data_IF_803551223605
#
_entry.id   IF_803551223605
#
_cell.length_a   1.000
_cell.length_b   1.000
_cell.length_c   1.000
_cell.angle_alpha   90.00
_cell.angle_beta   90.00
_cell.angle_gamma   90.00
#
_symmetry.space_group_name_H-M   'P 1'
#
loop_
_entity.id
_entity.type
_entity.pdbx_description
1 polymer ?
#
# COMPACT_ATOMS: atom_id res chain seq x y z
N UNK A 1 -5.56 4.61 14.46
CA UNK A 1 -6.81 4.27 12.99
C UNK A 1 -6.84 2.77 13.38
N UNK A 2 -7.63 2.08 13.43
CA UNK A 2 -8.49 0.65 13.16
C UNK A 2 -7.95 0.15 12.21
N UNK A 3 -7.40 -1.60 11.55
CA UNK A 3 -7.19 -2.31 11.32
C UNK A 3 -8.65 -3.04 10.19
N UNK A 4 -9.03 -2.42 9.18
CA UNK A 4 -10.52 -2.69 8.73
C UNK A 4 -10.23 -4.42 8.61
N UNK A 5 -9.37 -5.36 8.99
CA UNK A 5 -9.81 -6.72 9.04
C UNK A 5 -10.04 -7.02 10.55
N UNK A 6 -8.55 -6.86 11.17
CA UNK A 6 -9.31 -7.44 13.03
C UNK A 6 -9.17 -6.58 14.10
N UNK A 7 -9.21 -4.96 13.43
CA UNK A 7 -9.70 -4.04 14.47
C UNK A 7 -9.15 -3.74 15.60
N UNK A 8 -7.22 -3.92 15.32
CA UNK A 8 -6.45 -3.97 16.41
C UNK A 8 -5.82 -2.60 15.67
N UNK A 9 -5.58 -1.78 16.80
CA UNK A 9 -4.64 -0.51 16.40
C UNK A 9 -3.38 -0.79 15.16
N UNK A 10 -3.82 0.26 14.22
CA UNK A 10 -2.60 0.09 13.76
C UNK A 10 -1.78 1.24 14.09
N UNK A 11 0.21 0.55 13.52
CA UNK A 11 1.20 1.72 13.74
C UNK A 11 1.25 2.63 12.27
N UNK A 12 1.91 3.66 12.80
CA UNK A 12 2.40 4.74 12.16
C UNK A 12 3.81 4.68 11.58
N UNK A 13 3.85 4.48 10.27
CA UNK A 13 5.80 3.96 9.89
C UNK A 13 5.83 5.40 9.13
N UNK A 14 7.00 6.33 9.29
CA UNK A 14 7.39 7.39 8.41
C UNK A 14 8.30 7.45 7.28
N UNK A 15 8.45 7.33 6.29
CA UNK A 15 9.50 7.49 5.39
C UNK A 15 9.46 8.76 4.44
N UNK A 16 11.03 9.73 4.82
CA UNK A 16 11.09 10.58 4.08
C UNK A 16 9.25 11.68 3.60
N UNK A 17 8.46 11.52 5.33
CA UNK A 17 7.65 12.25 5.54
C UNK A 17 6.12 11.70 5.16
N UNK A 18 6.48 10.45 4.30
CA UNK A 18 5.17 9.79 3.80
C UNK A 18 4.95 8.89 5.05
N UNK A 19 3.47 8.73 5.59
CA UNK A 19 2.99 8.30 6.65
C UNK A 19 1.80 7.02 6.05
N UNK A 20 2.56 5.76 6.55
CA UNK A 20 2.20 4.54 6.12
C UNK A 20 1.59 4.03 7.58
N UNK A 21 0.22 3.37 7.63
CA UNK A 21 -0.09 2.86 8.23
C UNK A 21 -0.85 1.46 8.56
N UNK A 22 -0.03 0.72 9.22
CA UNK A 22 0.81 -0.95 9.00
C UNK A 22 -0.13 -1.43 10.45
N UNK A 23 -0.54 -2.51 9.71
CA UNK A 23 -1.12 -3.47 11.24
C UNK A 23 -0.12 -4.20 11.33
N UNK A 24 0.13 -4.33 12.23
CA UNK A 24 1.29 -5.93 12.68
C UNK A 24 0.75 -7.41 12.69
N UNK A 25 -0.36 -7.59 13.04
CA UNK A 25 -1.42 -8.63 12.65
C UNK A 25 -1.52 -9.13 11.57
N UNK A 26 -1.95 -8.58 10.85
CA UNK A 26 -2.24 -8.75 9.40
C UNK A 26 -1.45 -8.66 8.11
N UNK A 27 -0.18 -7.51 8.64
CA UNK A 27 1.03 -6.75 7.80
C UNK A 27 -0.18 -5.85 6.49
N UNK A 28 -1.21 -5.44 6.39
CA UNK A 28 -2.07 -5.08 5.93
C UNK A 28 -1.68 -3.11 5.57
N UNK A 29 -2.16 -2.41 4.87
CA UNK A 29 -1.15 -1.28 4.96
C UNK A 29 -2.22 -0.12 4.33
N UNK A 30 -2.79 0.24 5.10
CA UNK A 30 -3.40 2.03 4.75
C UNK A 30 -2.64 3.23 3.97
N UNK A 31 -3.09 3.63 2.73
CA UNK A 31 -2.66 4.89 2.53
C UNK A 31 -3.61 5.86 2.42
N UNK A 32 -3.25 7.16 3.28
CA UNK A 32 -4.31 8.34 2.82
C UNK A 32 -4.15 8.57 1.24
N UNK A 33 -5.19 9.21 1.04
CA UNK A 33 -5.40 9.45 -0.32
C UNK A 33 -4.25 10.49 -0.87
N UNK A 34 -4.00 10.59 -2.34
CA UNK A 34 -1.80 10.99 -2.02
C UNK A 34 -1.42 10.33 -1.85
N UNK A 35 -1.37 9.80 -1.13
CA UNK A 35 0.11 9.07 -0.44
C UNK A 35 0.73 8.16 -1.64
N UNK A 36 0.16 7.37 -2.18
CA UNK A 36 0.68 6.38 -3.18
C UNK A 36 1.63 7.14 -4.07
N UNK A 37 1.28 8.39 -4.92
CA UNK A 37 1.66 8.99 -5.45
C UNK A 37 3.01 9.50 -5.02
N UNK A 38 3.14 10.63 -3.98
CA UNK A 38 4.03 10.64 -2.96
C UNK A 38 5.23 9.42 -2.86
N UNK A 39 4.74 8.62 -2.46
CA UNK A 39 5.77 7.32 -1.84
C UNK A 39 6.55 6.93 -3.21
N UNK A 40 5.78 6.66 -4.51
CA UNK A 40 6.46 6.65 -6.08
C UNK A 40 7.40 7.86 -6.55
N UNK A 41 6.89 9.30 -5.96
CA UNK A 41 7.94 10.39 -5.98
C UNK A 41 9.21 9.97 -5.86
N UNK A 42 8.96 9.78 -3.94
CA UNK A 42 10.02 9.61 -3.09
C UNK A 42 10.86 8.56 -3.67
N UNK A 43 10.40 7.25 -4.10
CA UNK A 43 11.51 5.94 -4.49
C UNK A 43 12.04 6.28 -5.65
N UNK A 44 11.07 7.12 -6.37
CA UNK A 44 12.23 7.14 -7.98
C UNK A 44 13.35 8.18 -7.68
N UNK A 45 12.98 9.26 -6.70
CA UNK A 45 14.38 10.12 -6.24
C UNK A 45 15.32 9.25 -5.58
N UNK A 46 15.12 8.30 -5.27
CA UNK A 46 15.79 7.55 -4.71
C UNK A 46 16.49 6.63 -5.67
N UNK A 47 16.50 6.28 -6.78
CA UNK A 47 16.41 5.53 -7.60
C UNK A 47 15.79 4.64 -8.64
N UNK A 48 14.54 4.35 -7.64
CA UNK A 48 13.33 3.50 -8.64
C UNK A 48 13.10 4.46 -9.96
N UNK A 49 12.71 3.26 -10.83
CA UNK A 49 12.02 3.70 -11.83
C UNK A 49 10.67 3.40 -12.23
N UNK A 50 9.69 4.15 -11.33
CA UNK A 50 8.51 3.59 -11.28
C UNK A 50 7.63 4.49 -12.22
N UNK A 51 6.65 3.89 -13.20
CA UNK A 51 5.89 4.44 -14.07
C UNK A 51 4.46 4.72 -13.42
N UNK A 52 4.10 5.85 -12.31
CA UNK A 52 2.72 6.10 -12.10
C UNK A 52 1.46 5.64 -13.04
N UNK A 53 2.03 6.92 -14.52
CA UNK A 53 0.84 6.43 -15.32
C UNK A 53 0.40 5.54 -15.91
N UNK A 54 1.51 4.26 -16.31
CA UNK A 54 1.22 3.21 -16.41
C UNK A 54 0.23 2.04 -15.41
N UNK A 55 0.27 3.00 -14.69
CA UNK A 55 -0.93 1.98 -13.22
C UNK A 55 -2.37 2.27 -13.65
N UNK A 56 -3.49 0.88 -14.03
CA UNK A 56 -4.66 1.38 -14.48
C UNK A 56 -5.48 1.18 -13.04
N UNK A 57 -6.73 1.23 -13.14
CA UNK A 57 -7.49 0.96 -12.13
C UNK A 57 -8.68 0.91 -13.16
N UNK A 58 -9.36 -0.14 -12.36
CA UNK A 58 -10.99 -0.48 -12.71
C UNK A 58 -12.12 -1.50 -11.45
N UNK A 59 -13.34 -0.37 -11.62
CA UNK A 59 -13.87 -1.10 -10.63
C UNK A 59 -14.23 -2.80 -10.28
N UNK A 60 -14.51 -3.05 -9.07
CA UNK A 60 -14.65 -4.49 -9.31
C UNK A 60 -15.67 -4.32 -7.91
N UNK A 61 -16.42 -4.11 -7.78
CA UNK A 61 -17.85 -3.79 -6.77
C UNK A 61 -17.57 -3.44 -5.38
N UNK A 62 -18.24 -4.13 -5.03
CA UNK A 62 -18.77 -3.40 -3.87
C UNK A 62 -17.73 -4.53 -2.75
N UNK A 63 -16.57 -4.19 -1.38
CA UNK A 63 -16.24 -5.09 -0.62
C UNK A 63 -16.84 -4.80 0.68
N UNK A 64 -15.88 -6.27 1.32
CA UNK A 64 -16.59 -6.39 2.75
C UNK A 64 -15.99 -5.28 4.10
N UNK A 65 -14.81 -4.64 3.88
CA UNK A 65 -14.17 -4.30 4.56
C UNK A 65 -14.85 -2.53 4.67
N UNK A 66 -14.60 -1.99 5.92
CA UNK A 66 -14.85 -0.86 6.02
C UNK A 66 -13.71 0.00 6.18
N UNK A 67 -13.95 1.45 5.58
CA UNK A 67 -13.11 2.47 5.20
C UNK A 67 -12.42 2.91 6.95
N UNK A 68 -11.36 3.01 7.29
CA UNK A 68 -10.72 3.12 8.58
C UNK A 68 -11.09 4.52 9.18
N UNK A 69 -11.19 5.57 8.32
CA UNK A 69 -11.59 7.06 8.49
C UNK A 69 -13.37 6.98 8.86
N UNK A 70 -13.81 6.57 7.84
CA UNK A 70 -15.45 6.88 7.96
C UNK A 70 -16.03 5.98 8.00
N UNK A 71 -15.57 4.77 8.17
CA UNK A 71 -16.36 3.39 8.53
C UNK A 71 -17.34 2.82 7.52
N UNK A 72 -17.69 3.84 5.88
CA UNK A 72 -18.01 2.98 4.78
C UNK A 72 -17.46 2.22 4.44
N UNK A 73 -18.24 1.30 3.75
CA UNK A 73 -17.85 -0.07 2.98
C UNK A 73 -17.18 0.57 2.20
N UNK A 74 -15.99 -0.30 1.83
CA UNK A 74 -14.91 -0.22 0.88
C UNK A 74 -15.38 -0.62 -0.80
N UNK A 75 -14.93 0.28 -1.56
CA UNK A 75 -15.08 -0.18 -2.87
C UNK A 75 -14.19 -1.36 -3.52
N UNK A 76 -13.88 -2.49 -4.19
CA UNK A 76 -12.79 -3.70 -4.65
C UNK A 76 -12.31 -2.48 -5.77
N UNK A 77 -11.24 -2.58 -5.94
CA UNK A 77 -10.71 -2.15 -7.29
C UNK A 77 -9.65 -2.82 -7.78
N UNK A 78 -9.61 -3.22 -9.13
CA UNK A 78 -8.24 -3.43 -9.58
C UNK A 78 -7.09 -2.93 -10.41
N UNK A 79 -6.18 -2.84 -9.51
CA UNK A 79 -5.08 -1.98 -9.95
C UNK A 79 -4.05 -2.76 -9.91
N UNK A 80 -3.45 -1.74 -11.09
CA UNK A 80 -1.73 -2.54 -11.83
C UNK A 80 -2.31 -2.42 -13.39
N UNK A 81 -0.54 -2.69 -13.90
CA UNK A 81 -0.53 -2.42 -15.09
C UNK A 81 -1.77 -3.09 -16.00
N UNK A 82 -1.84 -4.52 -15.55
CA UNK A 82 -3.35 -5.24 -16.20
C UNK A 82 -4.35 -5.34 -15.46
N UNK A 83 -4.49 -4.49 -14.31
CA UNK A 83 -5.37 -4.22 -13.36
C UNK A 83 -5.48 -5.42 -12.64
N UNK A 84 -4.61 -6.08 -12.52
CA UNK A 84 -4.40 -7.59 -12.14
C UNK A 84 -4.89 -8.02 -10.53
N UNK A 85 -4.53 -6.54 -9.48
CA UNK A 85 -4.70 -6.49 -8.18
C UNK A 85 -5.57 -5.95 -7.51
N UNK A 86 -5.95 -6.59 -7.21
CA UNK A 86 -7.57 -6.59 -6.15
C UNK A 86 -6.97 -5.64 -4.83
N UNK A 87 -7.33 -4.23 -4.60
CA UNK A 87 -7.42 -3.92 -2.96
C UNK A 87 -8.47 -3.10 -2.47
N UNK A 88 -8.61 -2.54 -1.57
CA UNK A 88 -9.84 -2.06 -1.11
C UNK A 88 -9.92 -0.12 -1.27
N UNK A 89 -10.84 0.50 -1.45
CA UNK A 89 -10.61 1.55 -2.20
C UNK A 89 -12.16 2.29 -1.20
N UNK A 90 -11.96 3.76 -0.14
CA UNK A 90 -12.94 4.61 0.11
C UNK A 90 -13.58 4.81 -0.78
N UNK A 91 -14.76 5.13 -1.20
CA UNK A 91 -15.78 5.28 -1.83
C UNK A 91 -15.66 6.97 -1.69
N UNK A 92 -15.55 7.49 -0.26
CA UNK A 92 -15.53 9.22 -0.22
C UNK A 92 -14.30 9.25 -0.60
N UNK A 93 -13.01 8.62 -0.95
CA UNK A 93 -11.91 9.13 -1.39
C UNK A 93 -11.08 9.25 -0.36
N UNK A 94 -11.25 8.90 1.15
CA UNK A 94 -10.23 8.72 2.10
C UNK A 94 -8.90 8.17 1.93
N UNK A 95 -8.60 6.85 1.21
CA UNK A 95 -7.65 5.83 0.82
C UNK A 95 -7.50 4.96 0.61
N UNK A 96 -6.72 4.20 -0.01
CA UNK A 96 -6.67 2.92 0.11
C UNK A 96 -6.08 1.68 1.01
N UNK A 97 -6.87 0.40 0.88
CA UNK A 97 -6.40 -0.78 1.80
C UNK A 97 -5.68 -1.39 0.63
N UNK A 98 -4.42 -2.10 1.44
CA UNK A 98 -3.99 -3.24 0.64
C UNK A 98 -3.38 -4.41 1.52
N UNK A 99 -4.03 -5.16 1.27
CA UNK A 99 -3.70 -6.76 2.46
C UNK A 99 -2.62 -7.18 1.90
N UNK A 100 -2.16 -7.71 2.65
CA UNK A 100 -0.51 -8.13 3.07
C UNK A 100 0.03 -8.20 1.64
N UNK A 101 1.61 -7.91 1.58
CA UNK A 101 1.79 -7.62 0.34
C UNK A 101 1.34 -7.34 -1.27
N UNK A 102 0.61 -6.72 -0.80
CA UNK A 102 -0.21 -6.04 -2.14
C UNK A 102 0.11 -4.59 -2.79
N UNK A 103 0.88 -4.15 -1.37
CA UNK A 103 1.33 -2.43 -1.64
C UNK A 103 2.07 -3.04 -2.42
N UNK A 104 3.67 -4.02 -2.16
CA UNK A 104 4.68 -4.06 -3.05
C UNK A 104 4.43 -5.00 -4.61
N UNK A 105 3.54 -5.61 -4.65
CA UNK A 105 3.22 -5.64 -6.41
C UNK A 105 2.29 -4.70 -6.71
N UNK A 106 1.70 -3.56 -6.12
CA UNK A 106 1.55 -2.85 -6.83
C UNK A 106 2.55 -2.35 -8.09
N UNK A 107 3.60 -1.49 -6.70
CA UNK A 107 4.91 -0.74 -7.04
C UNK A 107 5.11 -2.11 -8.01
N UNK A 108 5.97 -3.10 -8.22
CA UNK A 108 6.36 -3.79 -8.95
C UNK A 108 5.80 -3.40 -10.47
N UNK A 109 4.23 -3.22 -10.26
CA UNK A 109 4.12 -3.43 -11.54
C UNK A 109 3.94 -1.92 -12.13
N UNK A 110 4.56 -0.74 -11.63
CA UNK A 110 4.87 0.06 -11.98
C UNK A 110 6.79 -0.09 -12.58
N UNK A 111 7.22 -0.56 -12.70
CA UNK A 111 8.89 -0.77 -12.97
C UNK A 111 8.28 -1.09 -14.35
N UNK A 112 9.22 -0.84 -14.92
CA UNK A 112 9.31 -1.74 -16.72
C UNK A 112 10.02 -2.66 -16.88
N UNK A 113 8.59 -3.26 -18.08
CA UNK A 113 9.20 -4.33 -18.34
C UNK A 113 10.48 -5.08 -18.24
N UNK A 114 10.91 -5.71 -17.82
CA UNK A 114 12.16 -6.41 -18.12
C UNK A 114 13.04 -6.23 -16.84
N UNK A 115 12.63 -5.18 -16.20
CA UNK A 115 13.69 -4.41 -15.14
C UNK A 115 13.92 -5.49 -14.34
N UNK A 116 15.33 -5.70 -14.08
CA UNK A 116 15.98 -6.24 -13.15
C UNK A 116 15.19 -5.68 -11.54
N UNK A 117 15.32 -6.96 -10.30
CA UNK A 117 14.21 -6.40 -9.41
C UNK A 117 14.75 -5.26 -8.65
N UNK A 118 13.65 -4.50 -8.32
CA UNK A 118 13.93 -3.26 -7.80
C UNK A 118 14.52 -2.75 -6.33
N UNK A 119 15.84 -3.01 -6.32
CA UNK A 119 16.42 -2.95 -4.82
C UNK A 119 15.90 -1.92 -3.77
N UNK A 120 15.73 -0.67 -4.48
CA UNK A 120 15.34 0.38 -4.03
C UNK A 120 13.69 0.45 -2.95
N UNK A 121 12.71 0.01 -4.33
CA UNK A 121 11.51 -0.63 -3.50
C UNK A 121 11.82 -1.66 -2.39
N UNK A 122 12.35 -2.63 -2.74
CA UNK A 122 12.58 -3.75 -1.55
C UNK A 122 13.22 -3.20 -0.59
N UNK A 123 14.28 -2.38 -0.36
CA UNK A 123 14.85 -2.05 0.50
C UNK A 123 13.83 -1.27 1.47
N UNK A 124 13.38 -0.25 0.71
CA UNK A 124 12.39 0.77 1.28
C UNK A 124 11.02 -0.35 2.50
N UNK A 125 10.80 -1.09 1.48
CA UNK A 125 9.36 -2.11 2.07
C UNK A 125 9.94 -2.72 3.29
N UNK A 126 11.28 -3.52 3.73
CA UNK A 126 12.18 -4.35 4.10
C UNK A 126 12.27 -3.25 5.68
N UNK A 127 13.11 -2.38 4.75
CA UNK A 127 13.28 -1.27 5.83
C UNK A 127 12.02 -1.05 6.97
N UNK A 128 10.86 -0.35 6.22
CA UNK A 128 10.25 0.39 7.21
C UNK A 128 9.06 -0.60 7.75
N UNK A 129 9.09 -2.20 7.36
CA UNK A 129 8.04 -3.47 8.03
C UNK A 129 9.25 -3.84 8.87
N UNK A 130 10.45 -4.08 8.72
CA UNK A 130 11.44 -4.58 9.92
C UNK A 130 11.52 -4.11 11.05
N UNK A 131 11.44 -2.29 11.13
CA UNK A 131 11.58 -1.39 11.89
C UNK A 131 10.52 -1.84 13.08
N UNK A 132 9.30 -2.47 12.22
CA UNK A 132 8.01 -2.38 13.32
C UNK A 132 8.13 -4.25 13.62
N UNK A 133 8.44 -4.76 12.77
CA UNK A 133 8.27 -6.28 12.91
C UNK A 133 9.69 -7.00 13.80
N UNK A 134 10.89 -6.04 13.88
CA UNK A 134 11.81 -6.44 14.49
C UNK A 134 11.48 -6.89 15.82
N UNK A 135 10.64 -6.54 16.84
CA UNK A 135 10.42 -6.52 17.77
C UNK A 135 9.57 -7.49 18.01
N UNK A 136 8.61 -7.99 16.78
CA UNK A 136 7.53 -8.87 17.53
C UNK A 136 8.11 -10.40 16.58
N UNK A 137 9.27 -10.56 16.26
CA UNK A 137 10.16 -11.58 15.39
C UNK A 137 10.29 -12.21 16.61
N UNK A 138 10.73 -11.33 18.05
CA UNK A 138 11.71 -11.66 19.47
C UNK A 138 10.35 -12.61 19.95
N UNK A 139 9.35 -12.11 20.25
CA UNK A 139 8.29 -12.41 20.89
C UNK A 139 8.16 -14.45 20.74
#
# INVERSE_FOLDING_TARGET
>A
MKCPLDKNDMIMVEHRKIEIDFCLECSGVWLDSGELELLVGVLNAEGADLHLNELLSKPAGQGKWRCPICAHKMNKIWLGKGAKILIDSCPLGHGMWFDAGELQKVLREMEPAGAPANTTVIDFLGTAFQATHGKDSKG
#
